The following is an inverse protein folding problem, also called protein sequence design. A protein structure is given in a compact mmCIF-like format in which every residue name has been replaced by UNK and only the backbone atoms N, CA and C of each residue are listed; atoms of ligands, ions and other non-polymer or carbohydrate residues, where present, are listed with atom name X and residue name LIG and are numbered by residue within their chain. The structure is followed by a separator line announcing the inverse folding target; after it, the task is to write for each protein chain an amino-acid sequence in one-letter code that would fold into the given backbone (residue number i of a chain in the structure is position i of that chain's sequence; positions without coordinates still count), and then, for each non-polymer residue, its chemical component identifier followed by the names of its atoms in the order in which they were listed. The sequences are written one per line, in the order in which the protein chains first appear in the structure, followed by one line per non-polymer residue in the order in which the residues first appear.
data_IF_398946003878
#
_entry.id   IF_398946003878
#
_cell.length_a   1.000
_cell.length_b   1.000
_cell.length_c   1.000
_cell.angle_alpha   90.00
_cell.angle_beta   90.00
_cell.angle_gamma   90.00
#
_symmetry.space_group_name_H-M   'P 1'
#
loop_
_entity.id
_entity.type
_entity.pdbx_description
1 polymer ?
#
# COMPACT_ATOMS: atom_id res chain seq x y z
N UNK A 1 -0.57 15.69 -11.31
CA UNK A 1 -0.47 14.78 -9.78
C UNK A 1 -0.48 13.64 -9.69
N UNK A 2 0.17 13.09 -8.79
CA UNK A 2 0.40 11.20 -9.02
C UNK A 2 0.55 11.53 -7.23
N UNK A 3 -0.01 10.03 -6.74
CA UNK A 3 0.45 9.36 -5.66
C UNK A 3 1.42 8.05 -6.04
N UNK A 4 2.68 8.45 -6.13
CA UNK A 4 3.40 7.34 -6.65
C UNK A 4 4.25 6.50 -5.89
N UNK A 5 3.99 5.46 -5.87
CA UNK A 5 4.97 4.44 -4.99
C UNK A 5 5.57 3.15 -5.80
N UNK A 6 6.51 2.47 -4.94
CA UNK A 6 7.27 1.28 -4.98
C UNK A 6 6.73 -0.23 -4.04
N UNK A 7 6.31 -1.21 -5.04
CA UNK A 7 6.40 -2.50 -4.31
C UNK A 7 7.63 -3.39 -4.42
N UNK A 8 7.78 -4.04 -3.37
CA UNK A 8 9.21 -4.90 -3.69
C UNK A 8 8.95 -6.45 -3.34
N UNK A 9 8.99 -7.03 -4.00
CA UNK A 9 8.32 -8.22 -3.48
C UNK A 9 9.92 -9.22 -3.54
N UNK A 10 10.58 -9.55 -2.67
CA UNK A 10 12.09 -10.93 -2.61
C UNK A 10 11.24 -11.98 -2.21
N UNK A 11 12.35 -12.87 -2.86
CA UNK A 11 11.92 -14.64 -2.76
C UNK A 11 12.93 -15.25 -3.20
N UNK A 12 13.49 -16.69 -2.55
CA UNK A 12 14.43 -17.16 -3.35
C UNK A 12 15.73 -16.27 -3.18
N UNK A 13 15.73 -15.60 -2.90
CA UNK A 13 17.04 -14.82 -2.72
C UNK A 13 17.37 -13.62 -4.02
N UNK A 14 15.99 -13.28 -4.27
CA UNK A 14 16.23 -13.06 -5.34
C UNK A 14 14.97 -11.41 -5.35
N UNK A 15 15.00 -10.34 -5.92
CA UNK A 15 13.91 -9.45 -5.67
C UNK A 15 13.09 -8.69 -7.34
N UNK A 16 12.04 -8.42 -7.21
CA UNK A 16 11.23 -7.49 -8.44
C UNK A 16 11.04 -6.33 -7.42
N UNK A 17 10.81 -5.45 -8.43
CA UNK A 17 10.14 -4.10 -8.37
C UNK A 17 9.46 -3.70 -9.25
N UNK A 18 8.03 -3.13 -8.81
CA UNK A 18 7.04 -2.79 -9.29
C UNK A 18 6.95 -1.27 -8.90
N UNK A 19 5.79 -0.69 -9.58
CA UNK A 19 5.58 0.83 -9.68
C UNK A 19 4.02 0.96 -9.97
N UNK A 20 3.37 1.73 -9.05
CA UNK A 20 2.13 2.39 -9.00
C UNK A 20 2.14 4.19 -9.19
N UNK A 21 1.30 4.31 -9.78
CA UNK A 21 1.58 5.88 -10.41
C UNK A 21 0.36 6.63 -9.07
N UNK A 22 -0.84 5.73 -8.36
CA UNK A 22 -1.78 6.51 -7.59
C UNK A 22 -1.73 5.20 -6.18
N UNK A 23 -1.19 4.25 -5.43
CA UNK A 23 -1.03 3.52 -4.90
C UNK A 23 -0.69 3.95 -3.68
N UNK A 24 0.39 5.03 -3.81
CA UNK A 24 1.09 5.39 -2.16
C UNK A 24 -0.50 6.08 -1.41
N UNK A 25 -1.49 6.81 -1.15
CA UNK A 25 -2.14 6.96 -0.49
C UNK A 25 -3.47 5.46 0.47
N UNK A 26 -3.09 4.75 -0.38
CA UNK A 26 -4.13 3.42 0.32
C UNK A 26 -3.16 2.22 0.29
N UNK A 27 -1.99 2.36 0.05
CA UNK A 27 -0.71 1.16 0.14
C UNK A 27 -1.23 0.29 1.58
N UNK A 28 -1.58 0.86 2.68
CA UNK A 28 -1.87 0.58 3.78
C UNK A 28 -3.10 -0.86 3.80
N UNK A 29 -3.99 -0.47 2.60
CA UNK A 29 -4.85 -0.68 2.34
C UNK A 29 -4.80 -2.02 1.42
N UNK A 30 -3.28 -1.59 0.83
CA UNK A 30 -3.06 -2.81 -0.44
C UNK A 30 -2.59 -3.85 0.59
N UNK A 31 -1.99 -3.95 2.19
CA UNK A 31 -1.14 -4.86 2.31
C UNK A 31 -1.97 -5.35 3.75
N UNK A 32 -3.22 -4.67 4.08
CA UNK A 32 -4.21 -5.47 4.81
C UNK A 32 -4.91 -6.97 5.16
N UNK A 33 -5.07 -7.86 3.80
CA UNK A 33 -5.23 -8.61 3.36
C UNK A 33 -3.98 -9.81 4.00
N UNK A 34 -3.22 -9.66 4.27
CA UNK A 34 -1.76 -10.52 4.56
C UNK A 34 -1.10 -10.69 3.33
N UNK A 35 -0.04 -11.74 3.65
CA UNK A 35 1.47 -12.17 2.68
C UNK A 35 0.66 -12.50 1.17
N UNK A 36 0.02 -13.37 0.52
CA UNK A 36 -0.33 -13.80 -0.22
C UNK A 36 -1.36 -12.85 -1.26
N UNK A 37 -2.56 -11.94 -0.42
CA UNK A 37 -2.76 -11.27 -1.48
C UNK A 37 -1.83 -9.97 -1.73
N UNK A 38 -1.31 -9.00 -0.46
CA UNK A 38 -0.28 -8.09 -0.47
C UNK A 38 0.80 -8.68 -1.83
N UNK A 39 1.33 -10.05 -2.05
CA UNK A 39 2.68 -10.27 -2.79
C UNK A 39 1.42 -10.55 -4.25
N UNK A 40 0.48 -11.19 -4.44
CA UNK A 40 -0.78 -11.09 -5.62
C UNK A 40 -0.64 -9.62 -6.39
N UNK A 41 -1.09 -8.90 -5.24
CA UNK A 41 -1.77 -7.23 -6.18
C UNK A 41 -0.16 -6.50 -6.13
N UNK A 42 1.23 -6.73 -5.71
CA UNK A 42 2.01 -6.35 -5.67
C UNK A 42 2.47 -6.41 -6.68
N UNK A 43 2.53 -8.13 -7.44
CA UNK A 43 3.25 -8.31 -8.68
C UNK A 43 2.43 -8.02 -9.93
N UNK A 44 0.55 -7.86 -9.92
CA UNK A 44 0.03 -7.30 -10.46
C UNK A 44 0.43 -5.64 -11.57
N UNK A 45 1.25 -4.69 -10.42
CA UNK A 45 2.06 -3.37 -10.48
C UNK A 45 2.83 -3.72 -11.82
N UNK A 46 2.86 -2.38 -12.37
CA UNK A 46 3.99 -2.14 -13.27
C UNK A 46 5.07 -2.51 -12.74
N UNK A 47 6.19 -2.84 -14.09
CA UNK A 47 7.44 -3.67 -13.97
C UNK A 47 8.30 -1.97 -14.08
N UNK A 48 9.22 -1.62 -13.44
CA UNK A 48 10.27 -0.88 -13.20
C UNK A 48 11.37 -1.07 -13.23
N UNK A 49 12.45 -0.17 -14.07
CA UNK A 49 13.98 -0.42 -14.07
C UNK A 49 14.32 0.58 -13.01
N UNK A 50 14.04 1.58 -12.72
CA UNK A 50 14.52 2.42 -12.28
C UNK A 50 13.71 2.67 -10.61
N UNK A 51 14.51 3.34 -9.44
CA UNK A 51 14.10 3.78 -8.28
C UNK A 51 13.51 4.95 -8.64
N UNK A 52 12.42 5.52 -7.72
CA UNK A 52 12.23 6.83 -8.03
C UNK A 52 13.16 7.68 -6.97
N UNK A 53 13.20 8.96 -6.72
CA UNK A 53 13.57 9.27 -5.95
C UNK A 53 12.66 9.38 -5.04
N UNK A 54 13.65 10.18 -3.93
CA UNK A 54 12.27 10.63 -2.14
C UNK A 54 11.67 11.29 -2.67
N UNK A 55 11.64 12.85 -3.24
CA UNK A 55 10.45 13.57 -3.75
C UNK A 55 9.59 13.00 -4.41
N UNK A 56 9.94 11.72 -5.24
CA UNK A 56 8.72 11.37 -5.86
C UNK A 56 8.50 10.24 -5.29
N UNK A 57 9.22 9.60 -4.77
CA UNK A 57 8.42 8.14 -4.11
C UNK A 57 7.43 8.96 -2.55
N UNK A 58 6.23 8.58 -2.80
CA UNK A 58 5.52 9.00 -1.62
C UNK A 58 5.08 7.61 -0.45
N UNK A 59 5.26 6.23 -0.96
CA UNK A 59 5.40 5.24 -0.10
C UNK A 59 6.35 3.92 -0.71
N UNK A 60 6.64 3.23 -0.06
CA UNK A 60 6.67 2.15 -0.90
C UNK A 60 6.74 0.95 0.65
N UNK A 61 6.62 -0.38 -0.03
CA UNK A 61 6.75 -1.29 0.67
C UNK A 61 7.46 -2.71 0.26
N UNK A 62 8.37 -3.35 1.21
CA UNK A 62 9.36 -4.41 1.11
C UNK A 62 8.71 -5.49 1.38
N UNK A 63 8.32 -6.52 1.02
CA UNK A 63 7.35 -7.61 1.34
C UNK A 63 8.91 -8.77 0.94
N UNK A 64 9.50 -9.47 2.33
CA UNK A 64 10.23 -10.04 1.84
C UNK A 64 10.07 -11.80 2.48
N UNK A 65 10.19 -13.06 1.86
CA UNK A 65 9.44 -14.07 1.81
C UNK A 65 10.21 -14.28 2.30
N UNK A 66 11.36 -14.54 2.10
CA UNK A 66 12.42 -15.16 2.79
C UNK A 66 13.18 -14.87 4.62
N UNK A 67 12.52 -13.88 4.69
CA UNK A 67 12.77 -13.17 5.70
C UNK A 67 11.11 -13.59 6.82
N UNK A 68 10.48 -13.14 5.95
CA UNK A 68 9.37 -13.44 6.48
C UNK A 68 9.18 -11.72 7.04
N UNK A 69 9.05 -11.10 6.66
CA UNK A 69 9.59 -9.40 6.89
C UNK A 69 8.60 -8.09 5.75
N UNK A 70 7.82 -7.84 6.86
CA UNK A 70 7.86 -6.56 5.61
C UNK A 70 7.86 -5.60 6.71
N UNK A 71 8.45 -4.79 5.69
CA UNK A 71 9.32 -3.40 5.54
C UNK A 71 8.59 -2.28 4.83
N UNK A 72 7.75 -1.28 5.54
CA UNK A 72 6.88 -0.08 4.53
C UNK A 72 6.59 1.21 5.58
N UNK A 73 6.72 1.70 4.56
CA UNK A 73 5.94 3.47 5.07
C UNK A 73 4.98 4.20 3.69
N UNK A 74 4.36 4.73 4.66
CA UNK A 74 3.07 5.17 3.82
C UNK A 74 2.79 6.72 4.44
N UNK A 75 1.32 7.11 3.81
CA UNK A 75 0.53 8.84 4.18
C UNK A 75 0.03 8.28 5.55
N UNK A 76 0.50 7.50 6.55
CA UNK A 76 -0.23 7.34 7.98
C UNK A 76 0.26 8.11 9.03
N UNK A 77 1.42 8.42 8.36
CA UNK A 77 2.17 8.96 9.56
C UNK A 77 1.65 10.38 10.28
N UNK A 78 0.25 10.58 9.31
CA UNK A 78 -0.12 11.85 9.72
C UNK A 78 -1.39 11.91 11.06
N UNK A 79 -1.73 10.99 11.11
CA UNK A 79 -2.70 10.39 11.92
C UNK A 79 -2.34 8.55 13.05
N UNK A 80 -1.53 9.17 13.65
CA UNK A 80 -1.08 8.30 15.00
C UNK A 80 -1.68 7.32 14.86
N UNK A 81 -3.24 7.40 15.11
CA UNK A 81 -4.13 6.69 15.97
C UNK A 81 -5.28 5.97 14.68
N UNK A 82 -5.37 5.96 12.95
CA UNK A 82 -5.38 5.44 11.93
C UNK A 82 -4.12 4.64 11.93
N UNK A 83 -2.72 5.14 12.16
CA UNK A 83 -1.57 4.35 11.80
C UNK A 83 -1.79 2.79 13.13
N UNK A 84 -1.93 3.38 14.41
CA UNK A 84 -1.97 2.06 15.20
C UNK A 84 -3.05 1.41 14.63
N UNK A 85 -4.00 1.45 14.66
CA UNK A 85 -5.58 0.73 13.87
C UNK A 85 -4.85 -0.13 12.58
N UNK A 86 -3.97 0.30 11.85
CA UNK A 86 -3.45 -0.48 10.59
C UNK A 86 -2.57 -1.33 10.95
N UNK A 87 -1.83 -1.50 11.92
CA UNK A 87 -0.60 -1.93 12.51
C UNK A 87 -1.64 -3.49 13.41
N UNK A 88 -2.66 -3.15 14.50
CA UNK A 88 -3.25 -3.89 14.89
C UNK A 88 -4.02 -4.53 14.46
N UNK A 89 -4.41 -4.40 13.05
CA UNK A 89 -4.79 -5.13 12.26
C UNK A 89 -4.29 -6.18 10.97
N UNK A 90 -3.38 -5.42 10.94
CA UNK A 90 -1.76 -6.49 9.89
C UNK A 90 -1.45 -7.41 11.12
N UNK A 91 -1.27 -7.17 12.54
CA UNK A 91 -0.73 -8.76 13.26
C UNK A 91 -1.11 -9.71 13.20
N UNK A 92 -2.88 -9.44 12.92
CA UNK A 92 -3.07 -10.79 13.06
C UNK A 92 -3.77 -11.78 11.72
N UNK A 93 -3.33 -10.44 10.55
CA UNK A 93 -3.55 -11.14 9.19
C UNK A 93 -2.49 -11.45 8.42
N UNK A 94 -1.11 -10.80 8.59
CA UNK A 94 0.13 -11.51 8.80
C UNK A 94 0.72 -12.51 9.63
N UNK A 95 0.25 -13.37 9.84
CA UNK A 95 0.43 -14.69 11.04
C UNK A 95 2.27 -14.86 10.50
N UNK A 96 3.19 -15.11 11.81
CA UNK A 96 4.36 -15.22 11.54
C UNK A 96 4.98 -14.36 10.89
N UNK A 97 5.05 -13.48 10.75
CA UNK A 97 5.58 -12.23 9.57
C UNK A 97 6.01 -11.11 11.14
N UNK A 98 7.57 -10.87 10.28
CA UNK A 98 7.43 -9.84 11.25
C UNK A 98 7.06 -7.84 10.57
N UNK A 99 6.55 -7.30 11.04
CA UNK A 99 5.60 -6.27 10.55
C UNK A 99 6.25 -4.56 11.04
N UNK A 100 7.25 -4.32 10.24
CA UNK A 100 8.29 -2.93 10.60
C UNK A 100 7.84 -1.58 9.58
N UNK A 101 7.87 -0.46 10.41
CA UNK A 101 7.83 0.83 9.67
C UNK A 101 9.17 0.94 9.16
N UNK A 102 9.60 1.71 7.97
CA UNK A 102 10.63 1.99 7.13
C UNK A 102 10.63 3.50 7.84
N UNK A 103 11.14 3.61 8.76
CA UNK A 103 11.58 5.61 9.32
C UNK A 103 12.36 6.22 8.30
N UNK A 104 13.50 5.42 7.96
CA UNK A 104 14.09 6.07 6.89
C UNK A 104 13.29 6.05 5.25
N UNK A 105 12.43 6.26 5.01
CA UNK A 105 11.28 6.18 3.77
C UNK A 105 11.61 4.76 3.09
N UNK A 106 11.99 5.46 1.68
CA UNK A 106 12.43 4.57 0.62
C UNK A 106 14.00 3.86 0.97
N UNK A 107 14.72 4.84 1.87
CA UNK A 107 16.52 4.42 2.30
C UNK A 107 15.96 2.95 3.18
N UNK A 108 15.43 1.98 3.93
CA UNK A 108 15.78 1.61 4.95
C UNK A 108 15.17 0.13 3.70
N UNK A 109 14.64 0.62 3.04
CA UNK A 109 14.40 -0.60 1.81
C UNK A 109 14.95 -0.59 0.64
N UNK A 110 16.19 0.03 0.48
CA UNK A 110 17.48 -0.06 -0.44
C UNK A 110 18.11 -0.58 0.62
N UNK A 111 18.55 -0.19 1.80
CA UNK A 111 19.61 -0.88 2.54
C UNK A 111 19.27 -2.28 3.19
N UNK A 112 17.79 -2.63 3.18
CA UNK A 112 17.53 -3.96 3.20
C UNK A 112 17.36 -4.87 1.80
N UNK A 113 17.66 -4.05 0.96
CA UNK A 113 18.24 -4.79 -0.62
C UNK A 113 19.45 -5.16 -0.79
N UNK A 114 19.86 -4.36 0.14
CA UNK A 114 21.81 -4.32 -0.68
C UNK A 114 22.01 -3.31 -1.80
N UNK A 115 20.91 -2.44 -1.93
CA UNK A 115 21.09 -1.60 -2.93
C UNK A 115 22.19 -0.31 -3.05
N UNK A 116 23.30 0.11 -3.63
CA UNK A 116 23.70 1.17 -3.50
C UNK A 116 23.05 2.13 -3.26
N UNK A 117 23.10 2.99 -1.93
CA UNK A 117 22.34 4.55 -1.59
C UNK A 117 23.56 5.67 -2.55
N UNK A 118 22.95 6.11 -4.02
CA UNK A 118 23.82 6.93 -4.52
C UNK A 118 23.06 8.42 -4.01
N UNK A 119 24.40 9.17 -3.59
CA UNK A 119 24.01 10.74 -2.83
C UNK A 119 23.22 11.84 -3.63
N UNK A 120 21.50 11.27 -4.35
CA UNK A 120 20.98 12.71 -4.31
C UNK A 120 19.79 12.12 -2.95
N UNK A 121 20.49 12.01 -2.15
CA UNK A 121 19.61 11.04 -1.15
C UNK A 121 19.78 12.07 -0.13
N UNK A 122 18.87 12.43 0.60
CA UNK A 122 18.93 14.36 1.28
C UNK A 122 19.42 13.33 3.11
N UNK A 123 20.10 14.35 3.47
CA UNK A 123 20.12 13.46 5.12
C UNK A 123 19.63 12.84 6.13
N UNK A 124 19.19 12.19 6.94
CA UNK A 124 18.72 11.17 7.91
C UNK A 124 17.76 12.20 8.48
N UNK A 125 18.44 13.13 9.14
CA UNK A 125 18.39 13.80 10.11
C UNK A 125 16.66 14.43 9.86
N UNK A 126 16.54 15.03 8.21
CA UNK A 126 15.32 15.95 7.72
C UNK A 126 13.93 14.48 7.83
N UNK A 127 13.94 13.60 8.44
CA UNK A 127 12.77 12.92 8.35
C UNK A 127 12.23 13.38 10.18
N UNK A 128 10.79 14.32 10.04
CA UNK A 128 9.73 14.65 11.15
C UNK A 128 10.08 13.55 11.55
N UNK A 129 9.60 12.07 11.43
CA UNK A 129 9.43 10.27 11.82
C UNK A 129 10.36 9.93 12.67
N UNK A 130 11.29 10.62 13.68
CA UNK A 130 11.88 10.32 14.93
C UNK A 130 10.57 10.12 16.19
N UNK A 131 9.67 8.97 15.97
CA UNK A 131 8.85 8.03 16.60
C UNK A 131 9.25 7.34 17.63
N UNK A 132 11.08 7.14 17.53
CA UNK A 132 11.69 6.63 19.19
C UNK A 132 11.40 7.88 19.78
N UNK A 133 10.83 9.10 19.74
CA UNK A 133 10.59 9.71 20.70
C UNK A 133 8.95 9.55 21.07
N UNK A 134 8.68 9.95 22.20
CA UNK A 134 7.19 9.48 22.60
C UNK A 134 6.47 10.73 22.12
N UNK A 135 5.59 11.05 21.45
CA UNK A 135 4.64 11.93 21.16
C UNK A 135 4.04 12.62 22.37
N UNK A 136 4.24 13.98 22.48
CA UNK A 136 3.91 14.80 23.67
C UNK A 136 2.54 15.45 23.31
N UNK A 137 1.42 14.57 23.87
CA UNK A 137 0.18 14.85 24.13
C UNK A 137 -0.68 15.95 25.02
N UNK A 138 -0.46 16.75 23.86
CA UNK A 138 -1.62 17.81 24.66
C UNK A 138 -2.99 17.05 25.03
N UNK A 139 -3.68 17.46 26.02
CA UNK A 139 -4.52 17.06 26.84
C UNK A 139 -6.29 17.00 25.59
N UNK A 140 -6.24 16.16 24.53
CA UNK A 140 -7.20 15.81 23.82
C UNK A 140 -8.10 14.27 24.32
N UNK A 141 -9.22 13.70 23.39
CA UNK A 141 -10.12 12.66 23.93
C UNK A 141 -8.80 11.89 24.39
N UNK A 142 -9.57 10.73 25.50
CA UNK A 142 -8.97 9.66 25.74
C UNK A 142 -8.37 8.65 24.62
N UNK A 143 -7.22 7.77 24.83
CA UNK A 143 -6.24 7.20 24.47
C UNK A 143 -7.24 6.34 23.52
N UNK A 144 -7.70 5.29 24.24
CA UNK A 144 -9.00 4.92 23.68
C UNK A 144 -10.07 5.30 22.86
N UNK A 145 -10.53 6.07 22.84
CA UNK A 145 -11.59 7.46 21.91
C UNK A 145 -10.96 7.42 20.34
N UNK A 146 -9.80 8.03 20.71
CA UNK A 146 -8.35 7.69 19.67
C UNK A 146 -8.03 6.80 18.72
N UNK A 147 -7.96 5.71 19.66
CA UNK A 147 -7.84 4.02 19.09
C UNK A 147 -9.17 3.92 18.30
N UNK A 148 -10.37 3.98 19.13
CA UNK A 148 -11.27 3.18 18.46
C UNK A 148 -11.82 4.15 16.78
N UNK A 149 -11.71 5.97 16.60
CA UNK A 149 -11.89 6.10 15.84
C UNK A 149 -10.89 6.03 14.93
N UNK A 150 -9.48 5.55 14.31
CA UNK A 150 -8.56 5.29 14.35
C UNK A 150 -8.92 3.75 13.38
N UNK A 151 -9.12 2.90 13.85
CA UNK A 151 -10.35 1.89 13.84
C UNK A 151 -11.10 1.91 12.69
N UNK A 152 -12.08 2.44 12.81
CA UNK A 152 -13.20 2.95 12.48
C UNK A 152 -13.46 3.60 11.39
N UNK A 153 -12.40 4.68 10.61
CA UNK A 153 -11.53 5.12 9.65
C UNK A 153 -10.61 4.58 9.12
N UNK A 154 -10.32 3.18 9.42
CA UNK A 154 -9.58 1.95 8.84
C UNK A 154 -10.61 1.44 7.93
N UNK A 155 -11.70 0.73 8.92
CA UNK A 155 -12.75 0.04 8.17
C UNK A 155 -13.52 0.73 7.13
N UNK A 156 -13.66 1.65 7.63
CA UNK A 156 -14.76 2.85 6.07
C UNK A 156 -14.02 3.09 4.81
N UNK A 157 -12.00 3.37 4.98
CA UNK A 157 -11.44 3.03 4.08
C UNK A 157 -11.47 1.84 2.90
N UNK A 158 -11.44 0.99 4.25
CA UNK A 158 -11.44 -0.84 3.53
C UNK A 158 -12.62 -0.64 2.86
N UNK A 159 -13.44 -0.55 3.64
CA UNK A 159 -14.86 -1.33 2.55
C UNK A 159 -15.05 -0.30 1.36
N UNK A 160 -14.71 1.07 1.19
CA UNK A 160 -14.53 1.78 -0.10
C UNK A 160 -14.09 1.92 -0.99
N UNK A 161 -12.71 0.86 -0.29
CA UNK A 161 -11.72 0.36 -1.73
C UNK A 161 -12.17 -0.42 -2.29
N UNK A 162 -12.91 -1.16 -1.20
CA UNK A 162 -13.57 -2.85 -2.27
C UNK A 162 -14.56 -2.15 -2.75
N UNK A 163 -15.32 -1.74 -2.76
CA UNK A 163 -16.60 -1.24 -3.57
C UNK A 163 -15.91 -0.43 -4.96
N UNK A 164 -14.80 -0.19 -4.78
CA UNK A 164 -14.19 0.86 -6.17
C UNK A 164 -14.21 -0.02 -7.45
N UNK A 165 -14.11 -1.90 -6.98
CA UNK A 165 -14.24 -2.73 -8.20
C UNK A 165 -15.55 -2.56 -9.40
N UNK A 166 -16.81 -2.25 -8.51
CA UNK A 166 -17.84 -1.84 -9.10
C UNK A 166 -18.17 -1.07 -10.23
N UNK A 167 -16.97 0.20 -9.53
CA UNK A 167 -16.82 0.81 -10.95
C UNK A 167 -15.61 0.42 -11.85
N UNK A 168 -15.04 -0.17 -11.27
CA UNK A 168 -13.50 -0.51 -12.20
C UNK A 168 -14.31 -1.76 -12.94
N UNK A 169 -15.45 -2.54 -13.12
CA UNK A 169 -16.09 -3.38 -14.41
C UNK A 169 -16.52 -2.43 -15.00
N UNK A 170 -17.00 -0.90 -14.72
CA UNK A 170 -17.54 -0.42 -15.60
C UNK A 170 -16.02 0.27 -16.88
N UNK A 171 -14.65 0.32 -15.95
CA UNK A 171 -13.38 0.91 -16.96
C UNK A 171 -12.94 -0.69 -17.30
N UNK A 172 -13.29 -2.05 -17.16
CA UNK A 172 -12.88 -2.79 -18.09
C UNK A 172 -13.73 -3.05 -19.15
N UNK A 173 -14.97 -3.00 -19.24
CA UNK A 173 -15.33 -2.89 -20.35
C UNK A 173 -15.17 -1.67 -21.18
N UNK A 174 -14.65 -0.20 -20.38
CA UNK A 174 -14.47 0.52 -21.62
C UNK A 174 -13.05 0.04 -22.08
N UNK A 175 -11.87 -0.54 -21.46
CA UNK A 175 -11.18 -0.89 -21.86
C UNK A 175 -11.56 -2.04 -23.12
N UNK A 176 -12.15 -3.13 -23.03
CA UNK A 176 -12.49 -4.10 -24.34
C UNK A 176 -13.02 -3.01 -24.87
N UNK A 177 -14.04 -1.93 -24.75
CA UNK A 177 -14.84 -1.51 -25.98
C UNK A 177 -13.14 -0.90 -26.72
N UNK A 178 -12.22 0.10 -26.03
CA UNK A 178 -11.04 0.80 -26.58
C UNK A 178 -10.41 -0.49 -27.40
N UNK A 179 -9.87 -1.73 -26.34
CA UNK A 179 -9.35 -2.53 -27.36
C UNK A 179 -10.06 -3.39 -29.28
N UNK A 180 -10.96 -2.84 -28.85
CA UNK A 180 -11.83 -3.50 -29.66
C UNK A 180 -12.09 -2.07 -30.92
N UNK A 181 -12.29 -1.10 -30.56
CA UNK A 181 -12.00 0.00 -31.79
C UNK A 181 -10.54 0.41 -32.26
N UNK A 182 -9.52 0.04 -31.15
CA UNK A 182 -8.37 -0.04 -31.80
C UNK A 182 -8.25 -1.31 -32.81
N UNK A 183 -8.21 -2.14 -32.61
CA UNK A 183 -8.10 -3.49 -33.39
C UNK A 183 -8.56 -3.19 -34.78
N UNK A 184 -10.23 -2.57 -35.02
CA UNK A 184 -10.68 -1.87 -36.09
C UNK A 184 -10.02 -0.98 -37.22
N UNK A 185 -9.57 -0.08 -35.81
CA UNK A 185 -8.69 1.49 -36.82
C UNK A 185 -7.01 0.78 -37.39
N UNK A 186 -6.83 -0.80 -36.54
CA UNK A 186 -5.57 -1.39 -37.41
C UNK A 186 -5.97 -1.83 -38.31
N UNK A 187 -7.33 -2.36 -38.59
CA UNK A 187 -7.84 -3.40 -39.71
C UNK A 187 -7.77 -2.66 -40.89
N UNK A 188 -8.59 -1.34 -40.61
CA UNK A 188 -8.31 -0.12 -41.25
C UNK A 188 -7.18 0.08 -41.88
N UNK A 189 -6.06 0.25 -41.21
CA UNK A 189 -5.04 0.76 -42.08
C UNK A 189 -4.37 2.16 -41.50
N UNK A 190 -5.02 2.26 -39.94
CA UNK A 190 -5.16 3.52 -39.47
C UNK A 190 -4.13 3.24 -38.35
N UNK A 191 -3.16 3.81 -37.88
CA UNK A 191 -1.92 4.16 -36.34
C UNK A 191 -2.99 4.66 -35.57
N UNK A 192 -3.09 3.96 -34.13
CA UNK A 192 -3.56 4.23 -33.34
C UNK A 192 -2.96 4.19 -31.92
N UNK A 193 -2.80 5.70 -31.30
CA UNK A 193 -1.82 5.41 -30.09
C UNK A 193 -2.96 5.72 -29.07
N UNK A 194 -3.42 4.38 -28.09
CA UNK A 194 -3.59 4.34 -26.88
C UNK A 194 -2.73 5.05 -25.68
N UNK A 195 -2.56 6.20 -25.37
CA UNK A 195 -2.39 6.68 -24.20
C UNK A 195 -3.10 6.09 -22.59
N UNK A 196 -2.57 4.35 -22.92
CA UNK A 196 -3.30 3.78 -21.46
C UNK A 196 -2.00 4.38 -20.27
N UNK A 197 -2.36 5.61 -19.52
CA UNK A 197 -1.77 5.89 -18.16
C UNK A 197 -2.72 4.99 -17.62
N UNK A 198 -2.51 4.84 -16.50
CA UNK A 198 -3.46 4.33 -15.12
C UNK A 198 -4.26 5.43 -14.96
N UNK A 199 -5.07 6.01 -15.51
CA UNK A 199 -5.30 7.71 -15.99
C UNK A 199 -5.66 8.14 -14.83
N UNK A 200 -6.53 7.48 -13.88
CA UNK A 200 -7.75 8.09 -13.07
C UNK A 200 -7.86 7.18 -11.93
N UNK A 201 -7.47 6.25 -11.73
CA UNK A 201 -7.66 5.55 -10.11
C UNK A 201 -6.81 4.76 -9.53
N UNK A 202 -6.61 4.15 -8.49
CA UNK A 202 -5.78 3.48 -7.77
C UNK A 202 -7.03 1.79 -8.03
N UNK A 203 -6.15 1.24 -8.71
CA UNK A 203 -6.85 -0.48 -8.52
C UNK A 203 -6.91 -0.68 -7.41
N UNK A 204 -8.55 -1.39 -6.93
CA UNK A 204 -8.16 -2.03 -5.26
C UNK A 204 -7.79 -3.51 -5.33
N UNK A 205 -7.42 -4.34 -4.47
CA UNK A 205 -6.99 -5.53 -4.77
C UNK A 205 -8.06 -6.21 -5.10
N UNK A 206 -7.78 -7.47 -5.70
CA UNK A 206 -8.70 -8.62 -6.52
C UNK A 206 -9.11 -9.53 -5.61
N UNK A 207 -9.17 -9.61 -4.36
CA UNK A 207 -9.35 -10.02 -2.59
C UNK A 207 -10.87 -10.79 -3.26
N UNK A 208 -10.10 -12.00 -2.54
CA UNK A 208 -11.87 -13.47 -2.68
C UNK A 208 -12.50 -12.48 -1.20
N UNK A 209 -13.39 -13.77 -1.35
CA UNK A 209 -14.82 -13.51 0.20
C UNK A 209 -13.79 -13.68 1.47
N UNK A 210 -13.01 -15.16 0.87
CA UNK A 210 -12.21 -15.55 2.62
C UNK A 210 -11.43 -14.42 2.68
N UNK A 211 -10.28 -13.59 1.91
CA UNK A 211 -9.44 -12.77 2.34
C UNK A 211 -10.26 -11.44 2.89
N UNK A 212 -11.62 -11.02 2.00
CA UNK A 212 -12.25 -9.93 3.23
C UNK A 212 -12.98 -10.65 4.15
N UNK A 213 -13.23 -11.80 4.33
CA UNK A 213 -13.89 -11.96 5.95
C UNK A 213 -12.74 -12.15 6.86
N UNK A 214 -11.91 -12.31 6.30
CA UNK A 214 -10.53 -12.30 7.24
C UNK A 214 -10.04 -10.73 8.11
N UNK A 215 -10.12 -10.10 7.23
CA UNK A 215 -9.56 -8.76 7.77
C UNK A 215 -10.88 -8.23 8.18
N UNK A 216 -11.89 -8.66 7.80
CA UNK A 216 -13.37 -8.04 8.92
C UNK A 216 -13.06 -8.53 10.22
N UNK A 217 -12.56 -9.54 10.51
CA UNK A 217 -12.52 -10.51 11.58
C UNK A 217 -11.40 -9.71 12.33
N UNK A 218 -10.34 -9.35 11.89
CA UNK A 218 -9.30 -9.00 12.60
C UNK A 218 -9.90 -7.34 13.20
N UNK A 219 -10.30 -6.96 12.10
CA UNK A 219 -11.12 -5.63 12.61
C UNK A 219 -11.98 -5.88 13.86
N UNK A 220 -13.01 -6.68 13.60
CA UNK A 220 -13.34 -7.58 15.22
C UNK A 220 -12.64 -7.72 15.99
N UNK A 221 -11.71 -8.30 16.06
CA UNK A 221 -10.60 -8.73 16.96
C UNK A 221 -10.03 -7.41 17.77
N UNK A 222 -9.66 -6.67 16.95
CA UNK A 222 -8.98 -5.28 17.31
C UNK A 222 -10.09 -4.84 18.31
N UNK A 223 -11.48 -4.40 18.24
CA UNK A 223 -12.57 -3.73 18.60
C UNK A 223 -12.46 -4.48 19.51
N UNK A 224 -13.07 -6.08 19.89
CA UNK A 224 -12.99 -6.97 21.19
C UNK A 224 -12.01 -6.14 22.58
N UNK A 225 -11.19 -6.41 22.20
CA UNK A 225 -9.84 -5.86 22.83
C UNK A 225 -9.73 -4.28 23.23
N UNK A 226 -10.72 -3.55 22.90
CA UNK A 226 -10.82 -2.35 23.38
C UNK A 226 -11.77 -1.92 24.02
N UNK A 227 -13.44 -3.12 23.78
CA UNK A 227 -14.37 -2.92 25.09
C UNK A 227 -13.75 -4.15 25.80
N UNK A 228 -13.23 -4.92 26.16
CA UNK A 228 -12.79 -5.56 27.37
C UNK A 228 -11.95 -5.11 28.15
N UNK A 229 -11.35 -4.46 27.86
CA UNK A 229 -10.34 -3.41 28.71
C UNK A 229 -11.31 -2.35 29.80
#
# INVERSE_FOLDING_TARGET
MGSRAHYVVKADGSWKRRYTHWGAHSMELDLLAGPNAATRFAQGQQSCDRWLDELECEAAALIDHDERRLLWHSHCYEDVAYRAAVLAVMAPTWPGWRIEWAYGGLYDILDALGEPLHGRFRDRSSFQDDLRAPVRRTAGPSERDDELRGLRRLVEKFDAHQEVDEATQSISLLLHVVGALTSTAHQAGLETQVASDNAFAHRPMDLTDEEKVAVHAAFEAVRNKHSGS
#
